data_IF_684200733769
#
_entry.id   IF_684200733769
#
_cell.length_a   1.000
_cell.length_b   1.000
_cell.length_c   1.000
_cell.angle_alpha   90.00
_cell.angle_beta   90.00
_cell.angle_gamma   90.00
#
_symmetry.space_group_name_H-M   'P 1'
#
loop_
_entity.id
_entity.type
_entity.pdbx_description
1 polymer ?
#
# COMPACT_ATOMS: atom_id res chain seq x y z
N UNK A 1 12.56 -20.65 -7.08
CA UNK A 1 12.81 -19.52 -8.02
C UNK A 1 11.83 -18.54 -7.17
N UNK A 2 12.27 -17.15 -5.90
CA UNK A 2 11.68 -16.43 -6.15
C UNK A 2 10.68 -15.76 -6.52
N UNK A 3 9.59 -16.00 -6.86
CA UNK A 3 8.59 -15.17 -7.81
C UNK A 3 8.60 -13.74 -6.81
N UNK A 4 8.60 -12.48 -7.23
CA UNK A 4 8.52 -11.02 -6.83
C UNK A 4 7.25 -11.25 -6.15
N UNK A 5 6.81 -10.49 -4.39
CA UNK A 5 5.76 -10.65 -4.16
C UNK A 5 4.91 -9.58 -4.65
N UNK A 6 3.90 -10.57 -4.43
CA UNK A 6 2.65 -9.74 -5.52
C UNK A 6 1.75 -8.84 -4.37
N UNK A 7 1.91 -8.98 -3.31
CA UNK A 7 1.48 -8.65 -1.66
C UNK A 7 2.09 -8.53 -0.40
N UNK A 8 1.23 -8.03 0.83
CA UNK A 8 2.40 -8.00 2.02
C UNK A 8 2.14 -9.70 2.94
N UNK A 9 1.35 -10.28 2.19
CA UNK A 9 1.08 -11.94 2.70
C UNK A 9 2.47 -12.49 1.86
N UNK A 10 2.84 -12.18 0.62
CA UNK A 10 4.12 -12.55 0.17
C UNK A 10 5.29 -12.30 0.77
N UNK A 11 4.97 -10.79 1.16
CA UNK A 11 6.37 -10.26 2.03
C UNK A 11 6.36 -10.90 3.26
N UNK A 12 6.11 -11.34 4.11
CA UNK A 12 5.82 -11.60 5.26
C UNK A 12 6.43 -13.41 5.28
N UNK A 13 5.68 -14.30 4.03
CA UNK A 13 6.90 -15.44 4.13
C UNK A 13 8.36 -15.32 3.64
N UNK A 14 8.58 -14.38 3.39
CA UNK A 14 10.32 -13.97 3.18
C UNK A 14 10.94 -13.74 3.77
N UNK A 15 10.69 -13.99 5.11
CA UNK A 15 11.43 -13.59 6.74
C UNK A 15 11.71 -12.44 6.70
N UNK A 16 10.79 -10.97 6.21
CA UNK A 16 10.33 -9.93 6.36
C UNK A 16 9.49 -9.53 7.23
N UNK A 17 9.75 -9.49 8.61
CA UNK A 17 8.65 -9.31 9.42
C UNK A 17 7.96 -7.75 10.38
N UNK A 18 9.14 -6.84 9.40
CA UNK A 18 8.73 -5.15 10.35
C UNK A 18 7.85 -4.78 9.29
N UNK A 19 6.86 -3.93 10.01
CA UNK A 19 5.68 -3.03 9.69
C UNK A 19 6.31 -1.55 8.77
N UNK A 20 6.69 -2.08 7.74
CA UNK A 20 7.21 -1.08 6.87
C UNK A 20 6.62 -0.71 5.38
N UNK A 21 7.26 -0.16 4.70
CA UNK A 21 6.98 0.41 3.15
C UNK A 21 7.61 -1.09 2.56
N UNK A 22 7.25 -1.60 1.30
CA UNK A 22 7.60 -2.43 1.26
C UNK A 22 7.41 -2.59 -0.69
N UNK A 23 7.97 -2.70 -1.72
CA UNK A 23 7.72 -3.28 -3.05
C UNK A 23 6.77 -4.26 -3.26
N UNK A 24 5.50 -4.06 -3.90
CA UNK A 24 4.84 -5.32 -4.43
C UNK A 24 4.60 -5.15 -6.04
N UNK A 25 4.52 -6.50 -6.27
CA UNK A 25 4.31 -6.52 -7.84
C UNK A 25 2.94 -7.36 -8.35
N UNK A 26 1.57 -6.79 -8.19
CA UNK A 26 0.55 -6.89 -8.19
C UNK A 26 0.13 -7.58 -9.28
N UNK A 27 -0.21 -8.93 -9.75
CA UNK A 27 -0.67 -9.10 -10.86
C UNK A 27 -1.75 -8.65 -11.53
N UNK A 28 -1.82 -7.44 -12.14
CA UNK A 28 -2.79 -6.33 -12.65
C UNK A 28 -2.12 -6.26 -13.99
N UNK A 29 -3.14 -6.34 -15.31
CA UNK A 29 -2.97 -6.00 -16.12
C UNK A 29 -2.65 -4.47 -17.10
N UNK A 30 -2.86 -3.64 -15.75
CA UNK A 30 -2.01 -2.20 -15.95
C UNK A 30 -0.52 -2.38 -15.49
N UNK A 31 -0.39 -3.10 -14.42
CA UNK A 31 1.33 -3.24 -13.45
C UNK A 31 1.54 -4.07 -13.98
N UNK A 32 1.60 -5.01 -15.15
CA UNK A 32 2.92 -6.39 -15.85
C UNK A 32 3.52 -5.59 -15.96
N UNK A 33 4.87 -5.65 -14.83
CA UNK A 33 6.07 -5.38 -14.40
C UNK A 33 6.37 -4.47 -13.61
N UNK A 34 5.55 -3.61 -13.13
CA UNK A 34 6.02 -2.30 -12.10
C UNK A 34 5.22 -2.75 -10.80
N UNK A 35 6.62 -2.61 -9.96
CA UNK A 35 6.59 -2.40 -8.72
C UNK A 35 5.52 -1.03 -7.79
N UNK A 36 4.90 -1.56 -6.99
CA UNK A 36 4.51 -0.07 -6.08
C UNK A 36 4.59 -0.61 -4.75
N UNK A 37 4.95 0.86 -4.53
CA UNK A 37 5.15 0.68 -2.68
C UNK A 37 3.89 0.74 -1.85
N UNK A 38 3.83 -0.17 -0.83
CA UNK A 38 3.04 -0.18 -0.50
C UNK A 38 3.26 -0.63 1.38
N UNK A 39 2.29 0.05 2.05
CA UNK A 39 2.50 -0.06 3.49
C UNK A 39 2.20 -1.21 3.92
N UNK A 40 3.12 -2.03 4.26
CA UNK A 40 3.31 -3.61 5.21
C UNK A 40 2.87 -3.80 6.53
N UNK A 41 1.43 -3.60 7.10
CA UNK A 41 1.01 -3.95 8.68
C UNK A 41 1.11 -5.59 8.82
N UNK A 42 2.51 -6.05 9.75
CA UNK A 42 2.99 -7.35 9.98
C UNK A 42 2.80 -7.50 11.45
N UNK A 43 2.38 -6.46 12.11
CA UNK A 43 2.39 -6.78 14.18
C UNK A 43 0.65 -6.87 14.09
N UNK A 44 -0.52 -6.20 13.40
CA UNK A 44 -1.71 -6.89 13.57
C UNK A 44 -2.23 -8.09 13.08
N UNK A 45 -3.06 -9.30 13.78
CA UNK A 45 -3.53 -10.20 13.58
C UNK A 45 -2.42 -11.31 13.16
N UNK A 46 -1.29 -11.21 13.07
CA UNK A 46 -0.62 -12.27 12.64
C UNK A 46 0.43 -11.55 11.55
N UNK A 47 -0.53 -10.55 10.84
CA UNK A 47 0.61 -9.60 9.88
C UNK A 47 -0.01 -9.67 8.41
N UNK A 48 0.88 -9.63 7.46
CA UNK A 48 0.72 -9.57 5.81
C UNK A 48 -0.03 -8.55 5.51
N UNK A 49 -0.70 -7.58 6.02
CA UNK A 49 -1.89 -6.77 5.98
C UNK A 49 -0.48 -5.92 5.04
N UNK A 50 -1.71 -5.87 3.80
CA UNK A 50 -1.27 -4.53 2.94
C UNK A 50 -2.61 -3.14 3.11
N UNK A 51 -1.88 -2.15 3.57
CA UNK A 51 -2.66 -1.33 3.83
C UNK A 51 -3.19 -0.18 2.53
N UNK A 52 -4.39 -0.39 2.64
CA UNK A 52 -4.57 0.56 1.13
C UNK A 52 -5.50 2.01 1.36
N UNK A 53 -5.33 2.40 2.64
CA UNK A 53 -5.76 3.68 3.22
C UNK A 53 -5.24 3.75 4.63
N UNK A 54 -5.03 5.25 4.79
CA UNK A 54 -4.51 5.36 6.17
C UNK A 54 -4.87 6.82 6.71
N UNK A 55 -5.58 7.06 8.09
CA UNK A 55 -5.89 8.27 8.42
C UNK A 55 -4.98 8.67 9.86
N UNK A 56 -4.61 10.00 10.25
CA UNK A 56 -3.87 9.90 11.04
C UNK A 56 -3.44 11.34 11.22
N UNK A 57 -2.68 11.77 12.46
CA UNK A 57 -2.27 12.67 13.08
C UNK A 57 -1.26 13.22 12.68
N UNK A 58 -0.77 13.38 11.00
CA UNK A 58 0.20 13.55 10.23
C UNK A 58 0.32 14.97 9.58
N UNK A 59 -0.02 16.19 10.49
CA UNK A 59 -0.77 17.73 10.21
C UNK A 59 -0.76 17.71 9.05
N UNK A 60 -1.81 16.55 8.67
CA UNK A 60 -2.43 17.17 6.95
C UNK A 60 -4.02 18.15 7.15
N UNK A 61 -4.14 18.98 6.20
CA UNK A 61 -5.31 19.27 6.51
C UNK A 61 -6.46 18.59 6.87
N UNK A 62 -8.00 19.06 7.69
CA UNK A 62 -8.69 18.10 7.69
C UNK A 62 -9.65 17.63 6.78
N UNK A 63 -9.76 18.15 5.35
CA UNK A 63 -10.41 17.92 4.22
C UNK A 63 -9.28 18.09 3.45
N UNK A 64 -8.15 17.05 3.76
CA UNK A 64 -6.88 16.34 2.76
C UNK A 64 -8.02 15.07 1.66
N UNK A 65 -8.84 14.30 2.45
CA UNK A 65 -9.59 13.61 1.38
C UNK A 65 -10.65 13.85 0.44
N UNK A 66 -10.59 14.94 0.69
CA UNK A 66 -11.86 15.92 -0.03
C UNK A 66 -11.39 16.28 -1.54
N UNK A 67 -11.32 14.86 -2.20
CA UNK A 67 -11.16 15.03 -3.68
C UNK A 67 -12.05 14.43 -4.64
N UNK A 68 -11.74 14.59 -6.20
CA UNK A 68 -12.35 14.20 -7.00
C UNK A 68 -12.02 12.73 -7.51
N UNK A 69 -12.68 12.65 -8.15
CA UNK A 69 -13.10 10.67 -8.63
C UNK A 69 -11.76 10.42 -9.34
N UNK A 70 -11.03 11.29 -10.33
CA UNK A 70 -9.57 11.05 -10.18
C UNK A 70 -8.48 10.48 -9.46
N UNK A 71 -8.27 11.72 -8.65
CA UNK A 71 -8.00 11.50 -7.48
C UNK A 71 -8.03 9.99 -6.99
N UNK A 72 -9.28 9.44 -6.40
CA UNK A 72 -9.47 8.69 -6.13
C UNK A 72 -9.37 7.02 -6.25
N UNK A 73 -9.43 7.43 -8.08
CA UNK A 73 -9.18 6.67 -9.31
C UNK A 73 -7.51 5.77 -8.88
N UNK A 74 -6.37 6.71 -8.84
CA UNK A 74 -5.24 6.85 -9.47
C UNK A 74 -4.41 6.58 -7.62
N UNK A 75 -4.81 7.07 -6.77
CA UNK A 75 -4.23 7.47 -5.67
C UNK A 75 -3.86 8.23 -5.03
N UNK A 76 -3.66 8.83 -3.94
CA UNK A 76 -2.64 10.15 -3.07
C UNK A 76 -2.48 9.89 -1.99
N UNK A 77 -1.41 11.17 -1.65
CA UNK A 77 -0.88 11.07 0.18
C UNK A 77 0.32 10.10 -0.03
N UNK A 78 0.83 9.76 1.21
CA UNK A 78 2.03 9.15 1.46
C UNK A 78 1.80 7.94 2.08
N UNK A 79 2.14 6.77 1.52
CA UNK A 79 1.93 5.42 2.61
C UNK A 79 2.44 5.25 3.73
N UNK A 80 3.55 6.34 4.08
CA UNK A 80 3.88 6.08 5.36
C UNK A 80 3.22 7.33 6.47
N UNK A 81 2.04 8.20 5.98
CA UNK A 81 1.39 8.82 6.28
C UNK A 81 -0.57 8.95 6.01
N UNK A 82 -1.06 9.91 6.17
CA UNK A 82 -2.65 9.84 5.07
C UNK A 82 -2.49 9.47 3.43
N UNK A 83 -2.51 8.79 3.12
CA UNK A 83 -3.04 8.16 1.88
C UNK A 83 -4.09 7.49 1.13
N UNK A 84 -4.42 7.47 -0.23
CA UNK A 84 -5.20 6.52 -0.35
C UNK A 84 -4.58 5.62 -1.87
N UNK A 85 -4.78 4.33 -1.35
CA UNK A 85 -3.72 3.64 -2.81
C UNK A 85 -4.11 3.82 -4.11
N UNK A 86 -5.40 3.84 -4.48
CA UNK A 86 -6.13 3.84 -5.44
C UNK A 86 -6.70 3.05 -6.33
N UNK A 87 -7.74 2.96 -7.21
CA UNK A 87 -8.98 2.30 -6.90
C UNK A 87 -8.15 1.44 -8.54
N UNK A 88 -7.38 2.15 -9.30
CA UNK A 88 -6.86 1.11 -10.62
C UNK A 88 -5.87 0.50 -10.79
N UNK A 89 -5.16 0.12 -8.81
CA UNK A 89 -4.03 -0.96 -9.16
C UNK A 89 -5.03 -2.26 -9.55
#
# INVERSE_FOLDING_TARGET
LSSRPVDCADVLNTEHSDSKVYTVWPKSRLTEKKGIDVFCDMDTDGGGWTIIQRRGNFSRPKDFFFKDWESYKNGFGDVERDFWLGKSL
#
